data_IF_304323199977
#
_entry.id   IF_304323199977
#
_cell.length_a   1.000
_cell.length_b   1.000
_cell.length_c   1.000
_cell.angle_alpha   90.00
_cell.angle_beta   90.00
_cell.angle_gamma   90.00
#
_symmetry.space_group_name_H-M   'P 1'
#
loop_
_entity.id
_entity.type
_entity.pdbx_description
1 polymer ?
#
# COMPACT_ATOMS: atom_id res chain seq x y z
N UNK A 1 26.17 -37.49 15.12
CA UNK A 1 25.05 -37.22 14.04
C UNK A 1 24.27 -36.47 14.76
N UNK A 2 24.48 -34.96 14.60
CA UNK A 2 23.26 -33.84 15.41
C UNK A 2 23.53 -32.86 14.43
N UNK A 3 22.62 -32.53 13.21
CA UNK A 3 22.47 -31.86 12.48
C UNK A 3 21.57 -31.00 13.24
N UNK A 4 22.33 -29.60 13.17
CA UNK A 4 22.30 -28.20 13.29
C UNK A 4 21.28 -27.36 12.52
N UNK A 5 20.03 -27.87 12.25
CA UNK A 5 18.92 -27.28 11.13
C UNK A 5 18.35 -25.88 11.51
N UNK A 6 19.33 -24.84 10.72
CA UNK A 6 19.42 -23.49 10.98
C UNK A 6 18.56 -23.34 9.96
N UNK A 7 16.93 -22.46 11.19
CA UNK A 7 15.57 -21.98 10.37
C UNK A 7 16.10 -20.85 9.98
N UNK A 8 16.12 -20.76 8.69
CA UNK A 8 16.39 -19.25 7.76
C UNK A 8 14.72 -19.33 7.81
N UNK A 9 13.92 -18.46 8.91
CA UNK A 9 12.85 -17.58 8.65
C UNK A 9 13.00 -16.50 7.86
N UNK A 10 12.53 -16.97 6.61
CA UNK A 10 12.83 -15.90 5.61
C UNK A 10 10.93 -15.07 5.73
N UNK A 11 11.42 -14.14 6.69
CA UNK A 11 10.02 -13.40 7.00
C UNK A 11 10.12 -12.58 5.28
N UNK A 12 8.65 -13.14 5.02
CA UNK A 12 8.16 -12.37 3.20
C UNK A 12 7.12 -11.14 3.86
N UNK A 13 8.15 -10.20 3.79
CA UNK A 13 7.98 -8.70 4.18
C UNK A 13 6.66 -8.62 2.83
N UNK A 14 5.80 -9.15 3.59
CA UNK A 14 4.81 -8.63 2.41
C UNK A 14 4.10 -7.03 2.66
N UNK A 15 5.11 -6.27 2.09
CA UNK A 15 5.11 -4.58 2.07
C UNK A 15 3.54 -4.61 0.83
N UNK A 16 3.06 -5.10 1.00
CA UNK A 16 1.76 -4.34 -0.34
C UNK A 16 1.46 -2.74 0.11
N UNK A 17 2.52 -2.57 -0.90
CA UNK A 17 2.37 -1.29 -1.59
C UNK A 17 1.12 -1.16 -2.28
N UNK A 18 0.25 -0.60 -2.08
CA UNK A 18 -1.13 -0.38 -2.57
C UNK A 18 -1.51 0.84 -3.27
N UNK A 19 -0.58 1.87 -3.73
CA UNK A 19 -0.65 2.96 -4.19
C UNK A 19 0.77 3.24 -4.60
N UNK A 20 1.10 3.94 -5.57
CA UNK A 20 2.61 4.75 -5.90
C UNK A 20 2.04 6.22 -6.60
N UNK A 21 2.63 7.05 -5.76
CA UNK A 21 2.50 8.76 -6.48
C UNK A 21 3.42 9.22 -7.33
N UNK A 22 3.10 9.81 -8.18
CA UNK A 22 3.92 10.37 -9.25
C UNK A 22 3.08 11.32 -10.06
N UNK A 23 3.59 11.33 -11.14
CA UNK A 23 3.38 12.61 -12.52
C UNK A 23 3.23 11.51 -13.83
N UNK A 24 2.21 11.70 -14.70
CA UNK A 24 1.56 11.25 -15.28
C UNK A 24 1.96 12.47 -16.42
N UNK A 25 2.69 12.07 -17.67
CA UNK A 25 3.14 13.04 -18.79
C UNK A 25 2.24 12.66 -20.16
N UNK A 26 1.12 13.10 -20.57
CA UNK A 26 0.77 12.96 -21.59
C UNK A 26 1.20 13.66 -22.99
N UNK A 27 1.76 12.80 -23.85
CA UNK A 27 2.35 13.20 -24.82
C UNK A 27 1.48 14.00 -25.96
N UNK A 28 0.31 13.18 -26.28
CA UNK A 28 -0.77 13.19 -26.95
C UNK A 28 -2.02 13.38 -26.49
N UNK A 29 -2.70 13.62 -27.07
CA UNK A 29 -4.19 13.45 -26.52
C UNK A 29 -4.65 11.40 -27.11
N UNK A 30 -5.35 11.29 -25.70
CA UNK A 30 -5.79 9.71 -25.82
C UNK A 30 -7.00 9.53 -25.51
N UNK A 31 -7.75 8.52 -25.78
CA UNK A 31 -9.14 7.90 -25.10
C UNK A 31 -8.88 6.73 -24.24
N UNK A 32 -9.38 7.05 -22.95
CA UNK A 32 -8.96 5.82 -21.96
C UNK A 32 -10.92 5.45 -21.81
N UNK A 33 -10.91 4.35 -20.93
CA UNK A 33 -12.16 3.60 -20.41
C UNK A 33 -12.23 4.54 -19.09
N UNK A 34 -13.17 4.17 -18.73
CA UNK A 34 -13.35 5.30 -17.01
C UNK A 34 -14.12 4.29 -16.39
N UNK A 35 -14.24 3.94 -14.99
CA UNK A 35 -15.11 3.09 -14.28
C UNK A 35 -16.05 4.40 -13.68
N UNK A 36 -17.09 5.22 -14.36
CA UNK A 36 -17.98 6.13 -13.68
C UNK A 36 -18.96 5.01 -13.10
N UNK A 37 -18.99 5.02 -11.84
CA UNK A 37 -20.02 5.11 -10.59
C UNK A 37 -20.93 5.73 -11.00
N UNK A 38 -22.10 5.67 -12.02
CA UNK A 38 -23.59 6.56 -12.16
C UNK A 38 -24.02 6.45 -10.60
N UNK A 39 -23.73 7.54 -9.99
CA UNK A 39 -24.38 8.06 -8.78
C UNK A 39 -26.11 7.91 -9.41
N UNK A 40 -27.07 7.66 -8.29
CA UNK A 40 -28.94 7.50 -8.64
C UNK A 40 -28.80 8.45 -9.45
N UNK A 41 -29.45 8.35 -10.68
CA UNK A 41 -29.42 9.88 -11.46
C UNK A 41 -30.76 9.29 -12.27
N UNK A 42 -32.42 9.48 -11.49
CA UNK A 42 -33.24 8.85 -11.78
C UNK A 42 -33.98 9.71 -13.55
N UNK A 43 -33.06 10.36 -14.08
CA UNK A 43 -33.52 11.04 -15.45
C UNK A 43 -32.25 11.34 -16.28
N UNK A 44 -31.27 10.64 -15.90
CA UNK A 44 -29.76 10.54 -16.67
C UNK A 44 -29.30 9.32 -17.44
N UNK A 45 -29.06 9.75 -18.78
CA UNK A 45 -28.61 8.18 -19.50
C UNK A 45 -27.20 7.85 -19.20
N UNK A 46 -26.51 7.55 -18.44
CA UNK A 46 -25.29 7.48 -17.92
C UNK A 46 -24.68 6.26 -18.95
N UNK A 47 -23.94 6.72 -19.53
CA UNK A 47 -23.17 5.42 -20.88
C UNK A 47 -21.92 4.91 -19.66
N UNK A 48 -21.76 3.72 -19.49
CA UNK A 48 -21.26 3.10 -19.11
C UNK A 48 -19.35 2.51 -20.21
N UNK A 49 -19.72 2.78 -21.25
CA UNK A 49 -18.75 3.25 -22.04
C UNK A 49 -18.16 4.23 -22.23
N UNK A 50 -18.52 5.59 -21.67
CA UNK A 50 -18.29 6.62 -21.68
C UNK A 50 -17.24 6.92 -21.84
N UNK A 51 -16.26 6.73 -23.02
CA UNK A 51 -14.76 7.10 -23.11
C UNK A 51 -14.45 8.82 -22.56
N UNK A 52 -13.27 9.05 -21.88
CA UNK A 52 -12.42 10.07 -21.23
C UNK A 52 -11.46 10.43 -22.15
N UNK A 53 -12.05 11.47 -22.92
CA UNK A 53 -10.49 12.03 -23.67
C UNK A 53 -9.34 13.01 -22.91
N UNK A 54 -8.40 12.34 -22.52
CA UNK A 54 -7.21 12.47 -21.51
C UNK A 54 -6.05 13.61 -22.72
N UNK A 55 -6.41 14.65 -22.39
CA UNK A 55 -5.59 15.95 -23.26
C UNK A 55 -4.30 15.45 -23.21
N UNK A 56 -2.83 16.38 -23.71
CA UNK A 56 -1.46 16.12 -23.54
C UNK A 56 -1.31 17.24 -22.73
N UNK A 57 -0.58 16.80 -21.86
CA UNK A 57 -0.51 17.80 -20.35
C UNK A 57 0.46 16.98 -19.11
N UNK A 58 0.50 17.40 -18.14
CA UNK A 58 1.29 17.11 -16.80
C UNK A 58 0.57 17.06 -15.70
N UNK A 59 0.12 15.60 -15.24
CA UNK A 59 -0.98 15.23 -14.16
C UNK A 59 0.10 14.89 -12.84
N UNK A 60 -0.90 15.03 -11.94
CA UNK A 60 -0.46 14.63 -10.81
C UNK A 60 -1.03 13.25 -10.79
N UNK A 61 -0.31 11.89 -10.31
CA UNK A 61 -1.18 11.05 -11.02
C UNK A 61 -1.11 9.83 -9.55
N UNK A 62 -1.71 9.08 -8.89
CA UNK A 62 -1.82 7.85 -8.03
C UNK A 62 -2.16 6.65 -8.76
N UNK A 63 -0.96 5.70 -9.10
CA UNK A 63 -1.49 4.30 -9.46
C UNK A 63 -1.26 3.84 -8.42
N UNK A 64 -3.63 3.47 -7.89
CA UNK A 64 -3.64 2.18 -6.79
C UNK A 64 -3.60 0.96 -7.69
N UNK A 65 -3.05 0.24 -6.78
CA UNK A 65 -2.78 -1.38 -6.96
C UNK A 65 -3.70 -2.35 -5.95
N UNK A 66 -4.42 -1.93 -5.37
CA UNK A 66 -5.20 -2.65 -3.85
C UNK A 66 -6.05 -3.12 -4.67
N UNK A 67 -6.99 -2.98 -5.98
CA UNK A 67 -7.53 -4.00 -5.66
C UNK A 67 -7.67 -5.32 -6.47
N UNK A 68 -7.76 -6.61 -6.49
CA UNK A 68 -7.38 -7.77 -7.25
C UNK A 68 -7.80 -7.72 -8.20
N UNK A 69 -8.77 -6.86 -8.95
CA UNK A 69 -9.08 -6.93 -9.95
C UNK A 69 -8.98 -5.49 -11.22
N UNK A 70 -8.58 -4.79 -10.93
CA UNK A 70 -8.66 -3.25 -11.10
C UNK A 70 -7.36 -2.96 -10.32
N UNK A 71 -6.92 -2.18 -11.46
CA UNK A 71 -5.50 -0.93 -11.63
C UNK A 71 -6.05 0.25 -11.56
N UNK A 72 -6.28 1.32 -10.90
CA UNK A 72 -6.78 2.69 -10.82
C UNK A 72 -5.32 3.52 -11.38
N UNK A 73 -6.01 4.60 -11.86
CA UNK A 73 -5.07 5.61 -12.30
C UNK A 73 -5.76 6.96 -11.83
N UNK A 74 -5.68 7.75 -10.70
CA UNK A 74 -6.29 8.67 -10.35
C UNK A 74 -5.44 10.01 -10.89
N UNK A 75 -5.76 10.24 -11.73
CA UNK A 75 -5.00 11.84 -12.11
C UNK A 75 -5.80 13.07 -11.51
N UNK A 76 -4.50 13.78 -11.31
CA UNK A 76 -5.36 15.89 -10.64
C UNK A 76 -4.23 16.38 -11.47
N UNK A 77 -5.05 17.55 -12.48
CA UNK A 77 -4.23 18.90 -12.69
C UNK A 77 -5.65 20.06 -12.77
N UNK A 78 -5.13 21.19 -12.60
CA UNK A 78 -6.14 22.42 -11.97
C UNK A 78 -7.30 21.49 -11.26
N UNK A 79 -8.60 21.96 -12.64
CA UNK A 79 -9.94 21.36 -12.71
C UNK A 79 -10.37 19.90 -12.83
N UNK A 80 -9.39 19.13 -13.40
CA UNK A 80 -9.48 18.20 -13.90
C UNK A 80 -9.12 17.09 -12.82
N UNK A 81 -9.95 16.33 -12.46
CA UNK A 81 -9.81 15.05 -11.81
C UNK A 81 -11.04 13.70 -12.17
N UNK A 82 -9.96 12.51 -12.73
CA UNK A 82 -10.14 12.00 -13.11
C UNK A 82 -9.74 10.39 -12.90
N UNK A 83 -10.53 9.14 -12.87
CA UNK A 83 -10.02 7.92 -12.79
C UNK A 83 -10.00 7.05 -14.20
N UNK A 84 -8.88 6.64 -14.25
CA UNK A 84 -8.79 5.85 -15.37
C UNK A 84 -8.67 3.89 -14.86
N UNK A 85 -9.59 3.26 -15.17
CA UNK A 85 -9.86 2.08 -14.56
C UNK A 85 -8.74 1.03 -15.82
N UNK A 86 -7.95 0.15 -15.37
CA UNK A 86 -7.16 -0.79 -15.90
C UNK A 86 -7.67 -2.00 -15.35
N UNK A 87 -8.46 -3.29 -15.94
CA UNK A 87 -8.42 -4.53 -15.48
C UNK A 87 -7.21 -5.21 -15.47
N UNK A 88 -6.96 -6.11 -14.08
CA UNK A 88 -6.00 -6.34 -13.50
C UNK A 88 -6.33 -8.07 -14.09
N UNK A 89 -5.38 -8.43 -14.81
CA UNK A 89 -5.24 -9.89 -15.20
C UNK A 89 -5.06 -10.74 -13.87
N UNK A 90 -5.78 -12.15 -14.30
CA UNK A 90 -6.06 -12.93 -13.36
C UNK A 90 -4.46 -13.36 -12.94
N UNK A 91 -4.20 -12.84 -11.85
CA UNK A 91 -2.64 -14.00 -11.33
C UNK A 91 -1.66 -12.90 -11.93
N UNK A 92 -1.62 -11.56 -12.30
CA UNK A 92 -0.84 -10.63 -12.49
C UNK A 92 -0.58 -10.18 -10.94
N UNK A 93 1.04 -10.28 -10.78
CA UNK A 93 1.57 -9.56 -9.82
C UNK A 93 2.25 -8.58 -10.05
N UNK A 94 2.88 -7.65 -9.79
CA UNK A 94 3.94 -6.55 -9.92
C UNK A 94 4.86 -7.06 -9.61
N UNK A 95 5.96 -6.76 -10.75
CA UNK A 95 7.62 -7.66 -10.32
C UNK A 95 7.91 -6.60 -9.43
N UNK A 96 8.49 -7.28 -7.95
CA UNK A 96 9.70 -6.34 -7.38
C UNK A 96 11.00 -5.60 -7.87
N UNK A 97 11.23 -6.64 -8.49
CA UNK A 97 12.35 -5.40 -9.87
C UNK A 97 12.25 -6.06 -11.25
N UNK A 98 11.89 -5.24 -12.11
CA UNK A 98 12.37 -5.61 -13.50
C UNK A 98 10.71 -4.98 -14.08
N UNK A 99 10.73 -5.48 -15.40
CA UNK A 99 10.11 -5.02 -16.56
C UNK A 99 8.56 -5.52 -16.41
N UNK A 100 7.21 -5.24 -16.57
CA UNK A 100 6.16 -5.74 -17.08
C UNK A 100 5.46 -5.19 -18.28
N UNK A 101 4.43 -6.12 -18.69
CA UNK A 101 3.80 -5.42 -20.10
C UNK A 101 2.41 -6.42 -19.75
N UNK A 102 1.36 -5.44 -19.99
CA UNK A 102 -0.04 -5.47 -19.74
C UNK A 102 -0.89 -5.08 -21.10
N UNK A 103 -1.19 -6.15 -22.04
CA UNK A 103 -1.46 -5.73 -23.15
C UNK A 103 -3.12 -4.98 -23.52
N UNK A 104 -3.48 -4.25 -24.38
CA UNK A 104 -5.15 -2.96 -24.01
C UNK A 104 -5.84 -4.48 -24.35
N UNK A 105 -5.83 -5.91 -25.21
CA UNK A 105 -7.06 -7.09 -24.43
C UNK A 105 -7.13 -7.53 -22.83
N UNK A 106 -5.82 -7.22 -22.47
CA UNK A 106 -5.46 -7.54 -20.79
C UNK A 106 -6.46 -6.61 -20.12
N UNK A 107 -5.67 -5.04 -20.46
CA UNK A 107 -6.34 -4.03 -19.46
C UNK A 107 -7.75 -3.33 -19.96
N UNK A 108 -8.05 -4.20 -20.54
CA UNK A 108 -9.34 -3.31 -21.55
C UNK A 108 -9.51 -1.99 -21.60
N UNK A 109 -8.25 -1.61 -22.34
CA UNK A 109 -8.32 -0.30 -22.78
C UNK A 109 -7.78 -0.48 -24.72
N UNK A 110 -7.61 0.85 -25.14
CA UNK A 110 -7.29 0.64 -26.37
C UNK A 110 -5.98 1.14 -26.42
N UNK A 111 -4.72 0.68 -25.49
CA UNK A 111 -3.62 1.00 -25.40
C UNK A 111 -3.06 -0.11 -24.59
N UNK A 112 -1.75 -0.56 -24.72
CA UNK A 112 -1.09 -1.58 -23.51
C UNK A 112 -0.39 -0.33 -22.96
N UNK A 113 0.38 -1.03 -21.69
CA UNK A 113 0.82 -0.35 -20.31
C UNK A 113 2.68 -1.20 -20.43
N UNK A 114 3.04 -0.57 -20.66
CA UNK A 114 4.63 -1.32 -20.43
C UNK A 114 5.17 -0.68 -19.37
N UNK A 115 6.21 -1.17 -18.46
CA UNK A 115 6.57 -0.60 -17.49
C UNK A 115 7.33 -1.36 -16.39
N UNK A 116 8.35 -0.83 -16.13
CA UNK A 116 9.61 -1.29 -14.42
C UNK A 116 9.42 -0.65 -14.04
N UNK A 117 9.42 -1.59 -12.64
CA UNK A 117 9.69 -1.34 -11.46
C UNK A 117 11.14 -1.60 -10.95
N UNK A 118 11.64 -0.72 -10.04
CA UNK A 118 12.64 -0.92 -9.25
C UNK A 118 12.43 -0.90 -7.45
N UNK A 119 12.94 -1.69 -6.94
CA UNK A 119 12.90 -1.68 -5.39
C UNK A 119 14.59 -1.78 -4.70
N UNK A 120 14.75 -0.61 -4.03
CA UNK A 120 15.71 -0.40 -3.34
C UNK A 120 15.71 -0.45 -1.67
N UNK A 121 15.82 -1.10 -1.26
CA UNK A 121 15.93 -1.49 0.52
C UNK A 121 17.28 -1.20 1.06
N UNK A 122 17.12 -0.11 2.12
CA UNK A 122 18.12 0.16 2.93
C UNK A 122 17.65 0.30 4.37
N UNK A 123 18.64 0.28 5.52
CA UNK A 123 18.91 0.02 6.73
C UNK A 123 19.02 1.50 7.85
N UNK A 124 18.33 1.97 8.49
CA UNK A 124 18.56 2.73 9.06
C UNK A 124 20.01 2.42 10.36
N UNK A 125 20.96 3.89 10.68
CA UNK A 125 21.29 3.36 11.58
C UNK A 125 20.41 2.97 13.04
N UNK A 126 20.98 2.21 13.83
CA UNK A 126 20.81 1.58 14.69
C UNK A 126 19.97 2.77 16.14
N UNK A 127 18.73 2.66 16.45
CA UNK A 127 18.18 3.45 17.22
C UNK A 127 18.54 3.22 18.68
N UNK A 128 18.13 3.23 20.42
CA UNK A 128 18.23 2.88 21.02
C UNK A 128 17.08 4.01 22.19
N UNK A 129 15.72 3.92 22.40
CA UNK A 129 14.98 4.68 23.16
C UNK A 129 13.62 3.60 24.16
N UNK A 130 12.94 4.13 24.53
CA UNK A 130 12.02 3.72 25.46
C UNK A 130 10.26 3.88 24.82
N UNK A 131 9.74 3.06 24.94
CA UNK A 131 8.43 2.81 24.05
C UNK A 131 7.31 2.43 25.62
N UNK A 132 6.19 3.15 25.49
CA UNK A 132 5.25 2.50 26.09
C UNK A 132 4.31 1.38 25.76
N UNK A 133 4.42 0.49 26.96
CA UNK A 133 3.75 -1.17 27.01
C UNK A 133 2.95 -0.94 27.88
N UNK A 134 2.01 -2.10 28.02
CA UNK A 134 1.26 -2.55 29.02
C UNK A 134 1.67 -3.67 29.12
N UNK A 135 1.41 -3.67 30.55
CA UNK A 135 1.77 -5.47 31.52
C UNK A 135 0.21 -5.60 32.73
N UNK A 136 0.07 -6.47 32.51
CA UNK A 136 -0.51 -7.37 33.35
C UNK A 136 -0.21 -7.75 35.24
N UNK A 137 -0.93 -6.52 35.74
CA UNK A 137 0.04 -6.63 37.28
C UNK A 137 -1.34 -7.87 38.37
N UNK A 138 -1.21 -8.95 39.12
CA UNK A 138 -2.08 -8.81 39.81
C UNK A 138 -2.32 -8.32 41.09
N UNK A 139 -3.39 -7.86 41.36
CA UNK A 139 -3.68 -6.35 42.62
C UNK A 139 -4.33 -6.73 43.01
N UNK A 140 -4.29 -7.19 44.63
CA UNK A 140 -5.31 -7.63 45.54
C UNK A 140 -6.44 -6.58 45.81
N UNK A 141 -7.63 -7.04 45.05
CA UNK A 141 -8.31 -5.90 45.34
C UNK A 141 -10.21 -6.29 46.55
N UNK A 142 -10.46 -5.37 47.66
CA UNK A 142 -11.30 -5.66 48.21
C UNK A 142 -13.22 -5.54 47.72
N UNK A 143 -13.98 -6.12 47.51
CA UNK A 143 -14.91 -5.58 47.20
C UNK A 143 -16.03 -6.70 48.82
N UNK A 144 -17.18 -5.72 48.99
CA UNK A 144 -18.43 -6.13 49.57
C UNK A 144 -18.98 -6.62 49.00
N UNK A 145 -19.46 -8.10 49.45
CA UNK A 145 -20.48 -9.15 48.84
C UNK A 145 -21.51 -8.74 48.87
N UNK A 146 -22.60 -9.29 48.31
CA UNK A 146 -24.21 -8.77 48.54
C UNK A 146 -25.36 -8.58 49.83
N UNK A 147 -24.00 -9.13 51.16
CA UNK A 147 -24.42 -9.05 52.40
C UNK A 147 -23.27 -7.91 52.93
N UNK A 148 -22.87 -7.24 52.42
CA UNK A 148 -21.66 -6.24 53.51
C UNK A 148 -20.72 -7.15 53.69
N UNK A 149 -20.14 -8.19 53.84
CA UNK A 149 -19.03 -8.96 53.93
C UNK A 149 -17.37 -8.44 53.07
N UNK A 150 -16.60 -7.95 53.70
CA UNK A 150 -15.45 -8.04 52.77
C UNK A 150 -14.81 -9.26 52.20
N UNK A 151 -14.74 -9.50 50.85
CA UNK A 151 -14.22 -10.68 50.38
C UNK A 151 -12.82 -9.83 49.54
N UNK A 152 -11.74 -10.52 49.45
CA UNK A 152 -10.80 -10.11 49.10
C UNK A 152 -9.86 -11.35 47.60
N UNK A 153 -9.68 -10.77 46.68
CA UNK A 153 -9.33 -11.75 45.66
C UNK A 153 -7.87 -10.63 45.30
N UNK A 154 -7.00 -11.49 44.13
CA UNK A 154 -6.29 -11.06 42.93
C UNK A 154 -6.97 -10.76 41.57
N UNK A 155 -6.80 -9.52 41.11
CA UNK A 155 -7.50 -9.57 40.20
C UNK A 155 -6.31 -8.88 39.15
N UNK A 156 -6.51 -9.27 37.74
CA UNK A 156 -5.50 -9.13 36.78
C UNK A 156 -5.53 -7.63 36.18
N UNK A 157 -4.79 -6.50 36.41
CA UNK A 157 -4.96 -5.34 35.93
C UNK A 157 -3.89 -5.03 34.83
N UNK A 158 -4.66 -4.42 34.05
CA UNK A 158 -3.55 -3.60 33.02
C UNK A 158 -2.96 -2.28 33.07
N UNK A 159 -1.43 -2.27 33.23
CA UNK A 159 -0.74 -0.95 34.10
C UNK A 159 -0.41 -0.61 32.66
N UNK A 160 -0.08 0.61 32.81
CA UNK A 160 0.95 1.18 31.96
C UNK A 160 2.72 1.29 32.15
N UNK A 161 3.44 0.96 31.31
CA UNK A 161 4.64 1.17 31.77
C UNK A 161 5.73 1.39 30.57
N UNK A 162 6.79 1.29 30.75
CA UNK A 162 7.86 1.15 29.12
C UNK A 162 8.87 0.42 29.22
N UNK A 163 8.97 0.29 28.16
CA UNK A 163 10.20 -0.72 27.99
C UNK A 163 11.49 0.05 27.19
N UNK A 164 12.51 -0.41 27.07
CA UNK A 164 13.79 0.04 27.02
C UNK A 164 13.61 -1.23 24.83
N UNK A 165 13.97 -0.42 24.52
CA UNK A 165 14.09 -0.57 22.87
C UNK A 165 15.18 -0.39 22.01
N UNK A 166 15.93 -1.05 21.49
CA UNK A 166 16.64 -0.89 20.00
C UNK A 166 16.12 -1.47 18.99
N UNK A 167 16.64 -0.69 18.09
CA UNK A 167 15.87 -0.66 16.48
C UNK A 167 16.34 -0.31 15.78
N UNK A 168 16.29 -0.58 14.02
CA UNK A 168 16.70 0.10 13.17
C UNK A 168 15.96 0.24 12.06
N UNK A 169 15.60 1.49 11.46
CA UNK A 169 14.05 1.29 10.32
C UNK A 169 14.66 1.21 8.99
N UNK A 170 13.77 0.16 8.40
CA UNK A 170 13.92 -0.74 7.36
C UNK A 170 13.12 0.48 6.08
N UNK A 171 13.69 0.79 4.89
CA UNK A 171 12.90 1.64 4.77
C UNK A 171 13.36 0.53 3.35
N UNK A 172 12.02 0.59 2.91
CA UNK A 172 12.39 0.28 0.94
C UNK A 172 10.91 0.85 0.27
N UNK A 173 12.19 1.56 -0.48
CA UNK A 173 11.67 3.03 -1.76
C UNK A 173 11.56 1.64 -3.49
N UNK A 174 10.00 1.72 -4.01
CA UNK A 174 10.03 0.98 -4.79
C UNK A 174 9.67 2.55 -5.78
N UNK A 175 10.37 2.72 -7.13
CA UNK A 175 10.35 3.34 -8.19
C UNK A 175 9.91 2.60 -9.45
N UNK A 176 8.50 3.45 -9.97
CA UNK A 176 7.82 2.60 -11.00
C UNK A 176 8.03 3.70 -12.13
N UNK A 177 8.04 2.73 -13.49
CA UNK A 177 7.89 3.86 -14.46
C UNK A 177 6.58 3.09 -15.21
N UNK A 178 6.09 3.57 -16.07
CA UNK A 178 4.94 3.05 -16.79
C UNK A 178 4.86 3.91 -18.35
N UNK A 179 5.12 3.47 -19.56
CA UNK A 179 4.13 3.87 -20.73
C UNK A 179 3.02 3.53 -21.07
N UNK A 180 2.23 4.60 -21.59
CA UNK A 180 0.62 3.94 -22.23
C UNK A 180 1.40 3.98 -23.58
N UNK A 181 1.11 2.46 -24.07
CA UNK A 181 1.51 2.64 -25.96
C UNK A 181 0.03 2.51 -26.91
N UNK A 182 0.28 3.13 -27.80
CA UNK A 182 -0.19 2.41 -29.27
C UNK A 182 0.07 1.98 -30.29
N UNK A 183 0.37 0.91 -30.10
CA UNK A 183 1.89 0.02 -31.02
C UNK A 183 2.51 0.51 -30.71
N UNK A 184 3.70 1.25 -31.73
CA UNK A 184 4.94 1.64 -31.45
C UNK A 184 4.89 3.33 -30.86
N UNK A 185 4.16 3.43 -30.24
CA UNK A 185 3.56 5.24 -29.63
C UNK A 185 3.43 5.32 -28.62
N UNK A 186 4.28 6.26 -28.10
CA UNK A 186 4.00 6.09 -26.31
C UNK A 186 2.71 7.29 -26.60
N UNK A 187 1.88 7.19 -25.92
CA UNK A 187 0.76 8.02 -25.24
C UNK A 187 1.23 8.87 -24.64
N UNK A 188 1.54 8.03 -23.22
CA UNK A 188 1.35 9.00 -22.09
C UNK A 188 2.81 7.97 -21.04
N UNK A 189 3.57 8.64 -20.28
CA UNK A 189 4.42 8.06 -19.21
C UNK A 189 3.72 8.27 -18.04
N UNK A 190 3.58 7.92 -17.19
CA UNK A 190 4.28 7.61 -15.56
C UNK A 190 5.33 7.52 -15.14
N UNK A 191 5.72 7.98 -14.05
CA UNK A 191 7.22 7.73 -13.05
C UNK A 191 6.78 8.29 -11.74
N UNK A 192 7.03 7.80 -10.86
CA UNK A 192 6.65 7.65 -9.46
C UNK A 192 7.42 6.81 -8.57
N UNK A 193 7.68 7.07 -7.17
CA UNK A 193 7.89 6.20 -6.39
C UNK A 193 7.28 6.53 -4.81
N UNK A 194 7.12 5.18 -4.12
CA UNK A 194 6.75 5.22 -2.45
C UNK A 194 8.06 4.59 -1.64
N UNK A 195 8.15 5.09 -0.82
CA UNK A 195 9.10 4.72 0.52
C UNK A 195 7.81 4.26 1.42
N UNK A 196 8.61 3.09 1.66
CA UNK A 196 7.63 2.62 3.23
C UNK A 196 9.08 2.20 3.78
N UNK A 197 8.30 2.25 5.45
CA UNK A 197 9.36 2.56 6.54
C UNK A 197 8.92 1.68 7.33
N UNK A 198 10.10 0.13 7.79
CA UNK A 198 9.58 -0.60 8.91
C UNK A 198 10.29 -0.03 9.77
N UNK A 199 9.68 -0.69 11.50
CA UNK A 199 10.46 -0.60 12.65
C UNK A 199 10.93 -2.19 12.58
N UNK A 200 12.10 -2.30 12.40
CA UNK A 200 12.90 -3.86 13.02
C UNK A 200 13.52 -3.69 14.87
N UNK A 201 12.92 -4.39 15.45
CA UNK A 201 13.27 -4.40 16.71
C UNK A 201 14.62 -5.23 16.65
N UNK A 202 15.70 -4.69 16.92
CA UNK A 202 16.63 -5.66 17.03
C UNK A 202 16.86 -6.27 18.82
N UNK A 203 16.29 -5.23 19.47
CA UNK A 203 16.31 -5.43 21.07
C UNK A 203 14.66 -4.85 21.65
N UNK A 204 14.35 -5.82 22.93
CA UNK A 204 13.12 -5.37 23.38
C UNK A 204 13.64 -5.49 24.42
N UNK A 205 12.93 -4.94 26.06
CA UNK A 205 13.32 -5.10 26.92
C UNK A 205 11.95 -5.91 28.06
N UNK A 206 11.55 -6.23 29.30
CA UNK A 206 10.57 -6.31 30.14
C UNK A 206 10.03 -5.01 29.84
N UNK A 207 8.68 -4.69 29.98
CA UNK A 207 7.70 -3.74 30.34
C UNK A 207 7.39 -3.64 31.84
N UNK A 208 8.08 -1.91 32.52
CA UNK A 208 8.21 -2.28 33.72
C UNK A 208 7.18 -0.57 34.22
#
# INVERSE_FOLDING_TARGET
MKKLALLCSMIMVLVSCKEISGVLTVSQDFSANVNKKCGWNPFGSCDPNKKLQVPAGSYEAVVDFSSKNEIKISMKANSYKENIVLARPKNFEFPANGDFILSAAQVKQSFDVKGSVQTSVWDSAPQRGNESCTYTLPVWVCSADGNGRPYCHYENQSVWGYRLVEYYNRNTTRNMSADLMEGQRSLARFTGAKTDSEKIYTYTSNCR
#
